data_IF_624739641772
#
_entry.id   IF_624739641772
#
_cell.length_a   1.000
_cell.length_b   1.000
_cell.length_c   1.000
_cell.angle_alpha   90.00
_cell.angle_beta   90.00
_cell.angle_gamma   90.00
#
_symmetry.space_group_name_H-M   'P 1'
#
loop_
_entity.id
_entity.type
_entity.pdbx_description
1 polymer ?
#
# COMPACT_ATOMS: atom_id res chain seq x y z
N UNK A 1 12.20 8.11 -3.00
CA UNK A 1 11.74 8.26 -1.29
C UNK A 1 11.62 7.78 -0.32
N UNK A 2 9.66 7.32 -0.70
CA UNK A 2 9.52 6.40 -0.27
C UNK A 2 9.21 5.11 -0.37
N UNK A 3 9.95 4.77 -1.77
CA UNK A 3 10.00 3.52 -2.02
C UNK A 3 10.80 2.58 -0.62
N UNK A 4 11.48 3.55 0.03
CA UNK A 4 12.28 2.75 0.43
C UNK A 4 11.72 2.44 2.31
N UNK A 5 10.62 3.52 2.29
CA UNK A 5 9.73 3.12 3.63
C UNK A 5 8.90 1.83 3.76
N UNK A 6 8.46 1.74 2.23
CA UNK A 6 7.68 0.65 2.14
C UNK A 6 8.11 -0.39 2.06
N UNK A 7 7.37 -1.78 2.84
CA UNK A 7 7.69 -3.08 2.44
C UNK A 7 6.13 -3.78 1.28
N UNK A 8 6.83 -3.71 -0.12
CA UNK A 8 5.99 -3.50 -1.32
C UNK A 8 5.62 -5.03 -1.13
N UNK A 9 6.62 -6.03 -1.02
CA UNK A 9 6.61 -7.17 -0.90
C UNK A 9 5.76 -7.85 0.13
N UNK A 10 5.68 -7.20 1.34
CA UNK A 10 4.48 -8.18 2.53
C UNK A 10 3.15 -7.36 1.96
N UNK A 11 3.02 -5.67 1.65
CA UNK A 11 1.75 -5.32 1.46
C UNK A 11 1.13 -6.14 0.09
N UNK A 12 2.00 -6.60 -1.13
CA UNK A 12 1.61 -7.13 -1.84
C UNK A 12 0.86 -8.94 -1.40
N UNK A 13 1.84 -9.47 -0.47
CA UNK A 13 1.51 -10.29 -0.26
C UNK A 13 0.70 -10.97 1.11
N UNK A 14 0.09 -9.55 1.61
CA UNK A 14 -0.80 -9.49 2.96
C UNK A 14 -2.27 -9.12 1.84
N UNK A 15 -2.06 -8.78 0.59
CA UNK A 15 -3.13 -8.14 -0.69
C UNK A 15 -3.82 -9.53 -1.63
N UNK A 16 -3.05 -10.48 -1.72
CA UNK A 16 -3.27 -11.58 -2.30
C UNK A 16 -3.67 -12.66 -0.96
N UNK A 17 -3.45 -12.71 -0.04
CA UNK A 17 -3.80 -13.70 1.13
C UNK A 17 -3.49 -15.09 0.75
N UNK A 18 -4.17 -16.08 0.77
CA UNK A 18 -4.23 -17.23 0.63
C UNK A 18 -3.84 -17.63 -0.99
N UNK A 19 -3.77 -16.43 -1.89
CA UNK A 19 -3.68 -17.11 -3.31
C UNK A 19 -2.17 -16.47 -3.65
N UNK A 20 -1.67 -16.28 -2.71
CA UNK A 20 0.09 -15.89 -2.65
C UNK A 20 0.80 -16.88 -2.39
N UNK A 21 0.23 -18.33 -2.01
CA UNK A 21 1.12 -19.31 -1.68
C UNK A 21 1.05 -20.00 -2.70
N UNK A 22 -0.41 -20.19 -3.86
CA UNK A 22 -0.05 -20.55 -5.46
C UNK A 22 1.04 -20.30 -6.93
N UNK A 23 1.57 -19.10 -5.75
CA UNK A 23 2.35 -18.67 -7.19
C UNK A 23 3.75 -19.20 -7.03
N UNK A 24 4.53 -18.93 -8.07
CA UNK A 24 5.73 -18.84 -7.84
C UNK A 24 6.66 -18.00 -7.96
N UNK A 25 8.12 -17.89 -7.85
CA UNK A 25 9.16 -16.80 -7.27
C UNK A 25 8.59 -16.15 -8.40
N UNK A 26 8.54 -16.27 -9.89
CA UNK A 26 8.52 -15.43 -10.92
C UNK A 26 6.98 -14.61 -10.85
N UNK A 27 5.87 -15.44 -10.72
CA UNK A 27 4.74 -15.07 -10.29
C UNK A 27 4.87 -14.03 -9.36
N UNK A 28 5.19 -13.78 -8.25
CA UNK A 28 5.48 -13.04 -6.96
C UNK A 28 6.10 -11.76 -7.47
N UNK A 29 7.60 -12.25 -7.99
CA UNK A 29 8.09 -11.02 -8.27
C UNK A 29 7.48 -10.07 -9.42
N UNK A 30 6.74 -10.84 -10.44
CA UNK A 30 5.72 -9.51 -11.14
C UNK A 30 4.86 -9.27 -10.81
N UNK A 31 4.14 -9.81 -9.60
CA UNK A 31 2.71 -9.34 -8.63
C UNK A 31 3.49 -8.01 -7.91
N UNK A 32 4.60 -8.05 -7.41
CA UNK A 32 5.13 -7.24 -6.64
C UNK A 32 5.60 -5.61 -7.29
N UNK A 33 6.01 -6.15 -8.37
CA UNK A 33 6.21 -4.92 -9.26
C UNK A 33 4.64 -4.27 -9.40
N UNK A 34 4.17 -5.02 -10.17
CA UNK A 34 2.80 -4.26 -10.60
C UNK A 34 1.98 -3.65 -9.65
N UNK A 35 2.11 -4.26 -8.78
CA UNK A 35 1.43 -3.60 -7.10
C UNK A 35 1.88 -2.59 -7.00
N UNK A 36 3.40 -2.74 -6.89
CA UNK A 36 3.92 -1.05 -6.67
C UNK A 36 3.44 0.15 -8.06
N UNK A 37 3.67 0.03 -8.72
CA UNK A 37 3.35 0.65 -10.04
C UNK A 37 1.51 1.20 -10.25
N UNK A 38 0.76 0.18 -9.67
CA UNK A 38 -0.36 0.73 -9.89
C UNK A 38 -0.60 1.59 -8.72
N UNK A 39 -0.09 1.35 -7.29
CA UNK A 39 -0.42 2.09 -6.37
C UNK A 39 0.61 3.56 -6.25
N UNK A 40 1.72 3.59 -7.01
CA UNK A 40 2.54 4.87 -7.23
C UNK A 40 1.46 5.63 -8.44
N UNK A 41 1.47 4.99 -9.46
CA UNK A 41 0.50 5.65 -10.39
C UNK A 41 -1.20 6.40 -10.11
N UNK A 42 -1.88 5.54 -8.85
CA UNK A 42 -3.05 5.93 -8.44
C UNK A 42 -2.73 6.65 -7.64
N UNK A 43 -1.83 7.03 -6.67
CA UNK A 43 -1.67 7.69 -5.79
C UNK A 43 -1.13 9.09 -6.43
N UNK A 44 0.02 8.75 -7.15
CA UNK A 44 0.99 10.03 -7.62
C UNK A 44 0.40 11.47 -7.35
N UNK A 45 -0.87 10.92 -8.30
CA UNK A 45 -1.52 12.79 -8.71
C UNK A 45 -2.29 13.02 -7.28
N UNK A 46 -2.27 12.40 -6.30
CA UNK A 46 -3.04 13.37 -5.08
C UNK A 46 -1.72 13.49 -3.87
N UNK A 47 -0.54 12.91 -4.14
CA UNK A 47 0.84 13.21 -3.56
C UNK A 47 1.27 14.89 -4.39
N UNK A 48 0.89 14.96 -5.71
CA UNK A 48 1.34 16.01 -6.48
C UNK A 48 0.40 17.05 -6.09
N UNK A 49 -0.62 17.27 -5.74
CA UNK A 49 -1.08 18.32 -5.06
C UNK A 49 -1.05 18.48 -3.72
N UNK A 50 -0.19 17.72 -3.06
CA UNK A 50 0.26 18.51 -2.23
C UNK A 50 1.63 18.74 -2.12
N UNK A 51 1.88 20.51 -2.55
CA UNK A 51 3.08 20.95 -3.33
C UNK A 51 3.33 22.30 -1.85
N UNK A 52 3.65 21.33 -0.57
CA UNK A 52 4.21 22.76 0.38
C UNK A 52 3.28 23.28 1.23
N UNK A 53 2.17 23.36 0.80
CA UNK A 53 0.98 24.01 1.29
C UNK A 53 0.04 23.19 2.97
N UNK A 54 1.06 21.87 3.06
CA UNK A 54 0.04 20.59 3.63
C UNK A 54 0.80 20.84 4.68
N UNK A 55 0.30 20.68 5.54
CA UNK A 55 0.76 20.34 7.31
C UNK A 55 0.63 18.70 7.42
N UNK A 56 1.40 17.94 8.19
CA UNK A 56 1.57 16.75 8.75
C UNK A 56 1.56 16.78 10.34
N UNK A 57 0.38 16.52 11.03
CA UNK A 57 0.60 16.07 12.68
C UNK A 57 0.80 14.85 12.63
N UNK A 58 1.53 14.31 13.38
CA UNK A 58 1.77 12.92 14.29
C UNK A 58 0.99 13.21 15.08
N UNK A 59 -0.31 12.69 15.40
CA UNK A 59 -1.46 12.61 16.54
C UNK A 59 -0.87 11.49 17.79
N UNK A 60 -0.19 10.77 17.16
CA UNK A 60 -0.25 9.35 18.05
C UNK A 60 0.46 8.22 17.51
N UNK A 61 0.72 6.85 18.46
CA UNK A 61 0.98 6.01 18.20
C UNK A 61 0.78 4.91 18.95
N UNK A 62 0.72 3.65 18.16
CA UNK A 62 0.34 2.65 19.88
C UNK A 62 0.89 1.12 19.12
N UNK A 63 1.25 0.35 19.90
CA UNK A 63 1.87 -0.89 20.02
C UNK A 63 1.21 -1.85 19.91
N UNK A 64 1.26 -3.02 19.02
CA UNK A 64 0.74 -3.97 18.97
C UNK A 64 1.20 -5.23 18.09
N UNK A 65 2.08 -5.57 19.51
CA UNK A 65 2.83 -7.13 19.27
C UNK A 65 3.80 -6.42 18.68
N UNK A 66 4.40 -6.90 17.42
CA UNK A 66 5.48 -6.53 16.77
C UNK A 66 5.41 -5.74 15.56
N UNK A 67 4.00 -4.86 15.65
CA UNK A 67 3.83 -3.94 15.10
C UNK A 67 4.06 -2.17 15.67
N UNK A 68 3.58 -1.14 15.37
CA UNK A 68 3.64 0.13 15.99
C UNK A 68 2.55 0.55 14.73
N UNK A 69 0.99 1.31 15.15
CA UNK A 69 0.54 2.27 14.54
C UNK A 69 0.75 3.88 14.13
N UNK A 70 1.24 4.24 13.36
CA UNK A 70 1.79 6.04 13.93
C UNK A 70 0.05 6.62 13.22
N UNK A 71 -0.66 7.37 14.13
CA UNK A 71 -1.77 8.31 13.52
C UNK A 71 -1.19 9.33 12.91
N UNK A 72 -1.49 10.14 11.91
CA UNK A 72 -1.56 11.34 11.63
C UNK A 72 -2.72 11.99 10.79
N UNK A 73 -2.43 13.16 10.70
CA UNK A 73 -3.39 13.88 10.04
C UNK A 73 -2.90 15.02 8.97
N UNK A 74 -3.09 14.55 8.17
CA UNK A 74 -2.22 15.29 6.75
C UNK A 74 -3.60 16.37 6.38
N UNK A 75 -3.11 17.90 6.73
CA UNK A 75 -4.47 18.82 6.48
C UNK A 75 -3.75 19.61 4.93
N UNK A 76 -4.31 19.51 4.11
CA UNK A 76 -4.37 19.87 3.06
C UNK A 76 -4.34 21.71 2.74
N UNK A 77 -4.22 22.23 1.55
CA UNK A 77 -3.72 23.43 1.48
C UNK A 77 -5.32 24.21 1.35
N UNK A 78 -6.48 23.47 1.18
CA UNK A 78 -8.11 23.75 1.33
C UNK A 78 -8.62 23.62 2.41
N UNK A 79 -7.53 22.98 3.53
CA UNK A 79 -7.82 22.86 5.44
C UNK A 79 -8.52 21.70 5.22
N UNK A 80 -8.68 21.05 4.22
CA UNK A 80 -9.05 19.83 4.44
C UNK A 80 -8.54 18.91 5.52
N UNK A 81 -8.73 17.60 6.82
CA UNK A 81 -8.10 17.12 7.56
C UNK A 81 -8.31 15.42 6.72
N UNK A 82 -7.19 14.69 6.52
CA UNK A 82 -7.27 13.60 5.97
C UNK A 82 -6.59 12.49 6.96
N UNK A 83 -6.91 12.00 7.66
CA UNK A 83 -6.59 10.64 8.93
C UNK A 83 -6.04 9.89 7.82
N UNK A 84 -4.26 9.45 8.47
CA UNK A 84 -3.70 8.34 7.64
C UNK A 84 -2.87 7.50 9.04
N UNK A 85 -2.92 6.41 8.72
CA UNK A 85 -2.36 5.43 9.90
C UNK A 85 -1.67 4.62 9.23
N UNK A 86 -0.71 5.01 10.06
CA UNK A 86 0.86 4.19 9.18
C UNK A 86 0.99 2.91 9.67
N UNK A 87 0.69 1.75 9.38
CA UNK A 87 0.85 0.24 10.41
C UNK A 87 2.23 -0.03 9.97
N UNK A 88 3.62 -0.25 10.55
CA UNK A 88 5.02 -0.13 10.81
C UNK A 88 5.28 -1.58 11.18
N UNK A 89 6.35 -1.77 11.06
CA UNK A 89 6.64 -3.51 11.52
C UNK A 89 8.45 -3.19 11.36
N UNK A 90 9.10 -3.49 12.15
CA UNK A 90 10.66 -3.51 12.32
C UNK A 90 10.94 -4.24 11.44
N UNK A 91 12.55 -4.21 10.66
CA UNK A 91 13.14 -4.89 10.38
C UNK A 91 14.08 -5.50 11.00
N UNK A 92 13.91 -6.93 10.94
CA UNK A 92 14.98 -7.66 11.97
C UNK A 92 16.28 -7.54 11.46
N UNK A 93 16.78 -7.00 10.99
CA UNK A 93 18.50 -6.68 10.55
C UNK A 93 19.16 -5.35 10.68
N UNK A 94 18.23 -4.48 10.27
CA UNK A 94 18.63 -3.27 10.43
C UNK A 94 18.19 -1.58 11.72
N UNK A 95 17.07 -2.68 12.48
CA UNK A 95 16.55 -1.56 13.33
C UNK A 95 15.87 -0.72 12.75
N UNK A 96 15.53 -0.62 11.64
CA UNK A 96 14.62 0.19 10.66
C UNK A 96 13.31 -0.51 11.04
N UNK A 97 11.81 0.84 10.47
CA UNK A 97 10.61 0.03 10.82
C UNK A 97 10.38 0.46 8.77
N UNK A 98 9.61 -0.17 8.75
CA UNK A 98 8.70 0.02 7.03
C UNK A 98 7.28 -0.41 7.00
N UNK A 99 6.82 0.59 6.47
CA UNK A 99 5.42 0.43 6.66
C UNK A 99 4.68 -0.82 5.70
N UNK A 100 4.30 -1.06 6.58
CA UNK A 100 3.28 -2.76 5.84
C UNK A 100 2.26 -2.46 5.30
N UNK A 101 1.24 -1.54 6.06
CA UNK A 101 -0.18 -0.82 5.32
C UNK A 101 -0.53 0.46 5.48
N UNK A 102 -1.26 1.16 4.87
CA UNK A 102 -1.80 2.32 5.08
C UNK A 102 -3.24 2.44 5.27
N UNK A 103 -3.81 3.13 6.02
CA UNK A 103 -5.08 3.16 6.22
C UNK A 103 -5.76 4.44 6.09
N UNK A 104 -6.34 5.13 5.21
CA UNK A 104 -7.00 6.42 4.61
C UNK A 104 -8.26 6.51 4.88
N UNK A 105 -8.46 7.54 6.00
CA UNK A 105 -10.29 7.74 6.28
C UNK A 105 -10.67 6.63 6.53
N UNK A 106 -9.91 5.65 7.01
CA UNK A 106 -10.60 4.45 7.71
C UNK A 106 -10.58 3.24 7.03
N UNK A 107 -9.99 3.40 5.49
CA UNK A 107 -9.67 2.61 4.80
C UNK A 107 -8.61 1.99 4.43
N UNK A 108 -8.09 0.45 4.61
CA UNK A 108 -6.90 -0.23 4.97
C UNK A 108 -6.91 -0.16 3.68
N UNK A 109 -5.70 0.20 3.16
CA UNK A 109 -5.05 -0.29 1.15
C UNK A 109 -5.22 -2.08 1.32
N UNK A 110 -4.33 -2.55 2.05
CA UNK A 110 -4.53 -4.08 1.89
C UNK A 110 -5.66 -4.39 2.37
N UNK A 111 -6.54 -4.36 2.73
CA UNK A 111 -7.61 -4.80 2.74
C UNK A 111 -8.57 -4.64 1.30
N UNK A 112 -8.15 -3.18 1.28
CA UNK A 112 -9.23 -2.70 -0.09
C UNK A 112 -8.90 -3.71 -1.24
N UNK A 113 -7.01 -3.59 -1.09
CA UNK A 113 -6.93 -4.62 -2.40
C UNK A 113 -7.49 -6.21 -1.97
N UNK A 114 -7.17 -6.65 -1.06
CA UNK A 114 -7.46 -8.33 -0.84
C UNK A 114 -9.25 -8.54 -1.26
N UNK A 115 -10.10 -7.34 -1.33
CA UNK A 115 -11.15 -8.41 -1.62
C UNK A 115 -11.32 -7.61 -3.21
N UNK A 116 -10.77 -6.72 -3.57
CA UNK A 116 -10.75 -6.49 -5.40
C UNK A 116 -10.09 -7.63 -5.76
N UNK A 117 -8.66 -7.90 -5.41
CA UNK A 117 -7.98 -9.40 -5.91
C UNK A 117 -8.54 -10.42 -5.70
N UNK A 118 -9.38 -10.73 -4.32
CA UNK A 118 -10.39 -12.18 -4.51
C UNK A 118 -11.36 -12.29 -5.27
N UNK A 119 -11.97 -11.28 -5.49
CA UNK A 119 -13.12 -11.07 -6.92
C UNK A 119 -12.76 -11.49 -7.77
N UNK A 120 -11.38 -10.68 -8.70
CA UNK A 120 -10.95 -10.98 -9.63
C UNK A 120 -10.34 -12.49 -9.80
N UNK A 121 -9.79 -12.79 -8.94
CA UNK A 121 -9.34 -14.34 -9.18
C UNK A 121 -10.43 -15.40 -8.81
N UNK A 122 -11.38 -14.97 -8.74
CA UNK A 122 -12.62 -15.98 -9.00
C UNK A 122 -13.21 -15.80 -10.25
N UNK A 123 -12.69 -15.69 -11.31
CA UNK A 123 -12.84 -15.63 -12.56
C UNK A 123 -11.81 -15.03 -13.61
N UNK A 124 -10.35 -15.26 -12.75
CA UNK A 124 -9.32 -14.88 -13.42
C UNK A 124 -7.99 -15.48 -12.92
N UNK A 125 -7.21 -16.04 -14.05
CA UNK A 125 -5.69 -16.37 -13.27
C UNK A 125 -4.69 -15.10 -13.02
N UNK A 126 -3.69 -15.69 -12.15
CA UNK A 126 -2.71 -14.68 -11.87
C UNK A 126 -2.19 -13.62 -12.54
N UNK A 127 -1.35 -14.49 -13.84
CA UNK A 127 -0.95 -14.15 -15.21
C UNK A 127 -2.31 -13.06 -15.46
N UNK A 128 -3.37 -13.55 -15.59
CA UNK A 128 -4.05 -12.35 -16.15
C UNK A 128 -4.20 -10.92 -15.54
N UNK A 129 -4.80 -11.64 -14.08
CA UNK A 129 -4.60 -10.62 -13.04
C UNK A 129 -3.76 -9.10 -13.42
N UNK A 130 -2.17 -10.12 -13.29
CA UNK A 130 -1.28 -8.90 -13.70
C UNK A 130 -1.13 -8.07 -15.21
N UNK A 131 -1.49 -8.68 -15.96
CA UNK A 131 -1.81 -8.18 -17.57
C UNK A 131 -2.68 -7.30 -17.47
N UNK A 132 -3.73 -7.44 -16.48
CA UNK A 132 -5.04 -5.95 -16.41
C UNK A 132 -4.02 -5.02 -15.84
N UNK A 133 -3.41 -5.73 -14.51
CA UNK A 133 -2.86 -4.73 -13.59
C UNK A 133 -1.98 -3.82 -14.44
N UNK A 134 -1.36 -4.11 -15.50
CA UNK A 134 -0.26 -2.85 -16.05
C UNK A 134 -1.45 -2.67 -17.01
N UNK A 135 -2.42 -2.96 -17.58
CA UNK A 135 -3.09 -2.18 -18.53
C UNK A 135 -4.09 -0.95 -17.97
N UNK A 136 -4.03 -1.19 -16.53
CA UNK A 136 -4.96 0.10 -15.95
C UNK A 136 -3.71 0.79 -15.89
N UNK A 137 -2.37 1.04 -15.67
CA UNK A 137 -1.35 2.28 -15.37
C UNK A 137 -0.98 2.89 -16.81
N UNK A 138 -1.04 2.42 -18.08
CA UNK A 138 -1.04 3.39 -18.84
C UNK A 138 -2.95 3.84 -19.75
N UNK A 139 -3.58 3.88 -18.63
CA UNK A 139 -4.96 4.88 -19.34
C UNK A 139 -4.36 5.50 -18.25
N UNK A 140 -4.81 6.92 -19.12
CA UNK A 140 -4.94 8.45 -18.85
C UNK A 140 -5.40 8.35 -17.54
#
# INVERSE_FOLDING_TARGET
MADRAFNWGEMARSSLGAHWRSLDEKQRGRFVEVFKEVLAARYMDDIDRFQGTETVTVDGSAQQDEEVVVRTTLVTGSRERVPIDYRMRARQQEGSWMVVDVTIEGVSLVNHFRKTFAGALANMTIDQLIERLKGQQRQP
#
